data_IF_520789083272
#
_entry.id   IF_520789083272
#
_cell.length_a   1.000
_cell.length_b   1.000
_cell.length_c   1.000
_cell.angle_alpha   90.00
_cell.angle_beta   90.00
_cell.angle_gamma   90.00
#
_symmetry.space_group_name_H-M   'P 1'
#
loop_
_entity.id
_entity.type
_entity.pdbx_description
1 polymer ?
#
# COMPACT_ATOMS: atom_id res chain seq x y z
N UNK A 1 -15.48 43.97 -15.54
CA UNK A 1 -15.06 42.69 -16.12
C UNK A 1 -13.78 42.40 -14.83
N UNK A 2 -12.91 43.53 -14.59
CA UNK A 2 -11.68 43.15 -13.79
C UNK A 2 -11.66 42.77 -12.36
N UNK A 3 -12.66 43.49 -12.05
CA UNK A 3 -12.70 42.99 -10.36
C UNK A 3 -13.63 41.13 -9.80
N UNK A 4 -13.61 41.28 -10.94
CA UNK A 4 -14.85 39.43 -11.30
C UNK A 4 -13.36 38.55 -10.83
N UNK A 5 -12.32 38.89 -11.75
CA UNK A 5 -11.15 37.80 -11.64
C UNK A 5 -10.22 38.02 -10.42
N UNK A 6 -10.45 39.35 -10.08
CA UNK A 6 -9.87 39.73 -8.50
C UNK A 6 -10.19 38.56 -7.71
N UNK A 7 -11.56 38.67 -7.49
CA UNK A 7 -12.71 37.90 -6.65
C UNK A 7 -11.99 36.00 -6.96
N UNK A 8 -12.11 35.87 -8.07
CA UNK A 8 -12.44 34.06 -8.33
C UNK A 8 -10.49 34.02 -8.27
N UNK A 9 -9.62 35.14 -8.29
CA UNK A 9 -8.22 34.44 -8.13
C UNK A 9 -8.13 34.57 -6.38
N UNK A 10 -8.63 35.28 -5.72
CA UNK A 10 -8.53 35.11 -4.41
C UNK A 10 -9.14 34.48 -3.30
N UNK A 11 -10.83 33.35 -3.95
CA UNK A 11 -10.93 32.49 -3.88
C UNK A 11 -10.40 31.18 -4.22
N UNK A 12 -9.51 30.99 -5.20
CA UNK A 12 -8.48 30.22 -5.90
C UNK A 12 -7.90 29.85 -4.58
N UNK A 13 -7.04 30.81 -4.72
CA UNK A 13 -5.80 31.11 -3.54
C UNK A 13 -6.47 30.25 -2.30
N UNK A 14 -7.56 30.56 -1.38
CA UNK A 14 -8.75 30.34 -0.55
C UNK A 14 -8.13 28.70 -0.73
N UNK A 15 -9.20 28.07 -1.52
CA UNK A 15 -9.55 26.76 -1.89
C UNK A 15 -8.30 25.96 -1.84
N UNK A 16 -7.30 26.51 -2.42
CA UNK A 16 -6.09 25.96 -2.16
C UNK A 16 -5.09 25.67 -1.16
N UNK A 17 -5.11 26.75 -0.14
CA UNK A 17 -4.39 26.81 1.36
C UNK A 17 -5.66 25.74 1.67
N UNK A 18 -7.04 26.47 2.02
CA UNK A 18 -7.71 25.09 2.75
C UNK A 18 -7.19 23.56 2.14
N UNK A 19 -7.31 23.69 1.14
CA UNK A 19 -6.51 22.20 0.67
C UNK A 19 -5.70 21.17 1.12
N UNK A 20 -4.22 22.56 0.72
CA UNK A 20 -3.43 22.23 1.57
C UNK A 20 -3.41 21.90 3.09
N UNK A 21 -4.14 22.54 3.98
CA UNK A 21 -4.20 22.62 5.23
C UNK A 21 -5.28 21.15 5.32
N UNK A 22 -5.85 20.55 4.99
CA UNK A 22 -6.61 19.51 5.00
C UNK A 22 -5.57 18.15 4.28
N UNK A 23 -4.89 17.99 3.29
CA UNK A 23 -3.77 17.28 3.30
C UNK A 23 -2.55 17.49 4.04
N UNK A 24 -2.18 18.12 4.62
CA UNK A 24 -1.22 18.63 5.66
C UNK A 24 -1.43 17.76 7.32
N UNK A 25 -3.17 18.09 7.68
CA UNK A 25 -3.58 18.09 8.83
C UNK A 25 -3.37 16.07 8.44
N UNK A 26 -4.48 15.60 7.34
CA UNK A 26 -4.41 14.62 7.80
C UNK A 26 -3.01 13.60 7.78
N UNK A 27 -2.10 14.08 6.76
CA UNK A 27 -0.95 13.62 6.99
C UNK A 27 0.37 13.25 8.52
N UNK A 28 -0.29 14.59 9.15
CA UNK A 28 0.43 15.00 10.64
C UNK A 28 -0.88 13.50 11.37
N UNK A 29 -2.15 13.67 11.13
CA UNK A 29 -2.77 12.53 12.51
C UNK A 29 -2.17 11.68 11.71
N UNK A 30 -2.47 11.01 10.91
CA UNK A 30 -1.72 9.26 10.46
C UNK A 30 -0.37 8.97 10.76
N UNK A 31 0.50 9.98 10.73
CA UNK A 31 2.26 10.18 11.34
C UNK A 31 1.57 9.97 13.11
N UNK A 32 0.74 10.70 13.46
CA UNK A 32 1.01 10.59 14.91
C UNK A 32 0.08 9.41 15.63
N UNK A 33 -1.01 9.03 14.77
CA UNK A 33 -1.42 7.44 15.15
C UNK A 33 -0.60 5.99 14.70
N UNK A 34 0.51 6.40 13.75
CA UNK A 34 1.53 5.53 13.49
C UNK A 34 2.71 5.28 14.11
N UNK A 35 3.14 6.72 14.75
CA UNK A 35 4.42 6.85 15.82
C UNK A 35 3.70 6.97 17.35
N UNK A 36 2.50 6.82 17.17
CA UNK A 36 2.11 6.85 18.88
C UNK A 36 2.40 5.35 19.52
N UNK A 37 2.50 4.47 18.15
CA UNK A 37 3.31 2.87 18.65
C UNK A 37 4.82 3.46 18.88
N UNK A 38 5.26 3.68 20.33
CA UNK A 38 6.79 3.64 21.34
C UNK A 38 7.12 2.18 20.77
N UNK A 39 6.58 1.27 20.40
CA UNK A 39 6.85 -0.06 20.43
C UNK A 39 6.94 -0.41 18.87
N UNK A 40 8.15 -1.65 18.74
CA UNK A 40 8.18 -2.01 17.20
C UNK A 40 7.48 -3.22 17.15
N UNK A 41 6.93 -3.17 15.87
CA UNK A 41 5.50 -3.47 15.39
C UNK A 41 6.57 -4.82 14.29
N UNK A 42 5.79 -5.99 14.21
CA UNK A 42 6.21 -6.90 13.15
C UNK A 42 5.00 -6.57 11.94
N UNK A 43 5.11 -6.25 10.90
CA UNK A 43 4.84 -5.74 9.78
C UNK A 43 4.83 -6.79 8.48
N UNK A 44 3.01 -7.54 8.06
CA UNK A 44 3.56 -7.96 7.06
C UNK A 44 3.15 -7.35 5.95
N UNK A 45 4.01 -7.25 5.13
CA UNK A 45 3.18 -6.83 3.01
C UNK A 45 2.78 -8.09 2.49
N UNK A 46 1.55 -8.06 2.03
CA UNK A 46 0.98 -8.93 1.05
C UNK A 46 0.80 -8.62 -0.24
N UNK A 47 1.23 -8.75 -1.19
CA UNK A 47 1.43 -8.40 -2.57
C UNK A 47 1.20 -9.65 -3.25
N UNK A 48 0.63 -9.47 -4.74
CA UNK A 48 0.26 -10.12 -5.49
C UNK A 48 1.24 -10.75 -6.72
N UNK A 49 2.22 -10.12 -6.83
CA UNK A 49 3.50 -10.18 -7.74
C UNK A 49 4.45 -9.85 -7.44
N UNK A 50 5.69 -10.49 -7.76
CA UNK A 50 6.71 -9.43 -8.11
C UNK A 50 6.84 -8.38 -8.92
N UNK A 51 7.34 -7.37 -8.37
CA UNK A 51 7.18 -6.06 -8.77
C UNK A 51 6.24 -5.05 -7.81
N UNK A 52 5.05 -4.98 -7.03
CA UNK A 52 4.54 -4.87 -6.67
C UNK A 52 5.47 -3.79 -5.25
N UNK A 53 5.83 -3.94 -4.55
CA UNK A 53 6.93 -3.65 -3.88
C UNK A 53 7.25 -2.32 -4.11
N UNK A 54 8.52 -2.52 -5.50
CA UNK A 54 9.32 -1.72 -5.36
C UNK A 54 7.87 -0.74 -6.26
N UNK A 55 6.81 -1.01 -7.12
CA UNK A 55 6.10 -0.27 -8.14
C UNK A 55 5.06 0.93 -6.81
N UNK A 56 4.40 0.22 -5.96
CA UNK A 56 3.66 0.58 -4.99
C UNK A 56 3.51 1.17 -3.43
N UNK A 57 4.44 0.68 -3.18
CA UNK A 57 4.97 -0.01 -1.56
C UNK A 57 6.26 0.98 -0.91
N UNK A 58 7.08 1.31 -1.81
CA UNK A 58 8.99 1.51 -1.77
C UNK A 58 8.19 2.74 -0.58
N UNK A 59 7.22 3.72 -0.37
CA UNK A 59 7.54 4.69 0.43
C UNK A 59 6.82 4.00 1.92
N UNK A 60 6.00 3.31 1.86
CA UNK A 60 5.83 2.86 3.29
C UNK A 60 6.64 1.73 4.03
N UNK A 61 7.02 1.48 3.23
CA UNK A 61 8.67 0.16 3.08
C UNK A 61 9.40 0.57 3.93
N UNK A 62 10.09 2.06 3.17
CA UNK A 62 11.02 3.14 3.66
C UNK A 62 10.24 3.63 4.65
N UNK A 63 9.28 3.80 5.08
CA UNK A 63 9.01 4.72 6.60
C UNK A 63 9.14 3.54 7.83
N UNK A 64 8.26 2.38 7.48
CA UNK A 64 8.48 1.06 8.35
C UNK A 64 10.47 0.98 9.07
N UNK A 65 11.17 0.47 7.65
CA UNK A 65 12.10 0.51 8.08
C UNK A 65 12.83 1.87 9.01
N UNK A 66 12.62 2.55 8.31
CA UNK A 66 13.12 4.38 9.40
C UNK A 66 12.81 4.36 10.57
N UNK A 67 11.47 3.52 10.92
CA UNK A 67 10.78 3.75 12.48
C UNK A 67 11.14 2.88 12.95
N UNK A 68 12.08 1.65 12.57
CA UNK A 68 12.92 0.71 13.31
C UNK A 68 11.85 -0.64 12.81
N UNK A 69 10.51 -0.90 12.45
CA UNK A 69 9.64 -1.73 12.75
C UNK A 69 10.22 -3.42 11.59
N UNK A 70 9.70 -4.31 11.98
CA UNK A 70 9.94 -5.45 11.42
C UNK A 70 9.60 -5.84 10.28
N UNK A 71 9.82 -5.60 8.83
CA UNK A 71 9.16 -6.07 7.88
C UNK A 71 9.51 -7.32 7.37
N UNK A 72 7.74 -8.05 6.79
CA UNK A 72 7.88 -9.19 6.44
C UNK A 72 7.08 -9.14 5.46
N UNK A 73 7.26 -9.83 3.98
CA UNK A 73 6.67 -9.94 2.63
C UNK A 73 6.49 -11.35 2.12
N UNK A 74 4.88 -11.19 1.81
CA UNK A 74 4.53 -12.00 1.48
C UNK A 74 3.72 -12.12 0.17
N UNK A 75 4.94 -12.85 -0.55
CA UNK A 75 4.49 -13.10 -2.34
C UNK A 75 3.26 -13.56 -2.44
N UNK A 76 2.60 -13.44 -3.07
CA UNK A 76 1.15 -14.33 -3.32
C UNK A 76 1.57 -15.53 -4.40
N UNK A 77 2.02 -14.71 -5.45
CA UNK A 77 2.39 -15.87 -6.76
C UNK A 77 3.88 -15.55 -7.30
N UNK A 78 4.27 -16.32 -8.05
CA UNK A 78 5.54 -15.93 -8.58
C UNK A 78 5.62 -14.76 -9.99
N UNK A 79 4.44 -14.59 -9.74
CA UNK A 79 4.17 -13.69 -11.68
C UNK A 79 4.27 -14.38 -12.44
N UNK A 80 4.22 -15.85 -13.01
CA UNK A 80 4.50 -16.39 -13.85
C UNK A 80 3.88 -16.69 -15.32
N UNK A 81 2.97 -15.60 -14.94
CA UNK A 81 1.45 -15.31 -16.87
C UNK A 81 3.36 -15.90 -17.49
N UNK A 82 4.00 -14.84 -17.42
CA UNK A 82 4.76 -14.89 -18.95
C UNK A 82 5.92 -16.09 -18.96
N UNK A 83 5.46 -16.92 -18.20
CA UNK A 83 6.47 -17.90 -18.00
C UNK A 83 8.26 -18.09 -17.33
N UNK A 84 8.00 -16.69 -16.71
CA UNK A 84 9.38 -16.09 -16.26
C UNK A 84 9.19 -16.08 -14.07
N UNK A 85 8.76 -16.91 -14.12
CA UNK A 85 8.07 -16.59 -12.97
C UNK A 85 9.73 -16.82 -11.29
N UNK A 86 10.75 -18.23 -12.28
CA UNK A 86 12.05 -18.01 -11.42
C UNK A 86 12.70 -16.85 -11.49
N UNK A 87 12.63 -16.11 -12.67
CA UNK A 87 13.29 -14.81 -12.85
C UNK A 87 12.80 -13.83 -11.57
N UNK A 88 11.70 -13.61 -12.10
CA UNK A 88 10.59 -12.63 -11.71
C UNK A 88 10.88 -12.53 -9.47
N UNK A 89 10.78 -14.29 -8.87
CA UNK A 89 11.19 -14.24 -8.00
C UNK A 89 12.43 -13.99 -7.03
N UNK A 90 13.50 -13.93 -7.97
CA UNK A 90 14.88 -13.78 -7.73
C UNK A 90 14.86 -12.19 -7.74
N UNK A 91 14.32 -11.24 -8.90
CA UNK A 91 14.24 -9.89 -8.59
C UNK A 91 13.21 -9.37 -7.60
N UNK A 92 12.53 -10.11 -7.10
CA UNK A 92 11.68 -9.65 -6.05
C UNK A 92 13.26 -9.34 -4.57
N UNK A 93 13.70 -10.73 -4.53
CA UNK A 93 14.40 -11.30 -3.77
C UNK A 93 15.65 -9.87 -3.32
N UNK A 94 16.58 -9.26 -4.76
CA UNK A 94 16.98 -8.57 -5.09
C UNK A 94 16.58 -7.33 -5.08
N UNK A 95 15.31 -6.95 -5.31
CA UNK A 95 14.56 -5.64 -4.97
C UNK A 95 14.60 -5.42 -3.38
N UNK A 96 13.45 -6.30 -2.66
CA UNK A 96 13.46 -6.54 -1.35
C UNK A 96 15.45 -6.46 -0.60
N UNK A 97 16.32 -6.89 -1.17
CA UNK A 97 17.45 -6.98 -0.72
C UNK A 97 18.10 -4.68 -0.71
N UNK A 98 17.55 -4.19 -1.45
CA UNK A 98 17.79 -3.29 -2.08
C UNK A 98 17.05 -2.37 -0.85
N UNK A 99 16.08 -2.14 -0.53
CA UNK A 99 14.75 -2.02 0.17
C UNK A 99 14.94 -2.56 1.38
N UNK A 100 16.05 -3.03 1.98
CA UNK A 100 16.64 -3.19 3.10
C UNK A 100 16.10 -4.49 3.98
N UNK A 101 14.76 -5.15 3.18
CA UNK A 101 14.20 -6.13 4.13
C UNK A 101 15.06 -7.57 4.13
N UNK A 102 15.71 -8.04 4.83
CA UNK A 102 16.30 -9.61 4.91
C UNK A 102 15.94 -10.41 4.46
N UNK A 103 15.97 -11.42 3.34
CA UNK A 103 15.85 -12.22 2.37
C UNK A 103 15.11 -13.24 2.96
N UNK A 104 15.01 -13.44 4.24
CA UNK A 104 14.64 -14.48 5.24
C UNK A 104 12.96 -14.20 5.71
N UNK A 105 12.75 -12.90 5.46
CA UNK A 105 11.40 -12.29 5.44
C UNK A 105 11.20 -11.94 4.63
N UNK A 106 11.40 -12.60 3.13
CA UNK A 106 10.55 -12.73 1.90
C UNK A 106 10.15 -14.31 1.65
N UNK A 107 9.07 -14.30 1.79
CA UNK A 107 7.98 -15.69 1.06
C UNK A 107 7.78 -15.72 -0.24
N UNK A 108 7.92 -16.38 -1.32
CA UNK A 108 7.01 -16.15 -2.46
C UNK A 108 6.55 -17.74 -2.58
N UNK A 109 5.16 -17.37 -2.90
CA UNK A 109 4.37 -18.76 -2.68
C UNK A 109 4.59 -19.20 -4.50
N UNK A 110 4.46 -20.20 -4.76
CA UNK A 110 4.18 -21.30 -5.81
C UNK A 110 3.15 -21.91 -5.65
N UNK A 111 2.34 -21.68 -5.28
CA UNK A 111 0.67 -22.68 -5.58
C UNK A 111 -0.40 -23.05 -6.33
N UNK A 112 -0.49 -23.79 -6.90
CA UNK A 112 -1.31 -24.51 -8.13
C UNK A 112 -2.30 -24.10 -8.30
N UNK A 113 -3.43 -23.37 -7.12
CA UNK A 113 -4.63 -22.52 -7.19
C UNK A 113 -4.38 -21.39 -6.94
N UNK A 114 -2.90 -20.78 -7.03
CA UNK A 114 -2.68 -18.96 -6.70
C UNK A 114 -1.74 -19.06 -7.77
N UNK A 115 -1.87 -18.76 -9.26
CA UNK A 115 -0.99 -18.55 -10.16
C UNK A 115 -1.83 -17.16 -10.37
N UNK A 116 -0.64 -16.46 -11.32
CA UNK A 116 -0.72 -15.04 -11.97
C UNK A 116 -1.27 -15.66 -13.01
N UNK A 117 -2.69 -14.43 -13.37
CA UNK A 117 -2.83 -13.70 -14.65
C UNK A 117 -4.42 -13.53 -14.82
N UNK A 118 -4.84 -12.07 -15.97
CA UNK A 118 -5.93 -12.39 -15.92
C UNK A 118 -6.91 -12.70 -16.07
N UNK A 119 -7.92 -13.26 -15.08
CA UNK A 119 -9.13 -13.90 -15.02
C UNK A 119 -8.81 -15.37 -14.50
N UNK A 120 -7.85 -15.35 -13.65
CA UNK A 120 -7.33 -16.54 -12.84
C UNK A 120 -7.77 -15.42 -11.24
N UNK A 121 -8.92 -16.59 -11.10
CA UNK A 121 -9.16 -15.68 -9.12
C UNK A 121 -8.62 -16.44 -8.14
N UNK A 122 -8.58 -15.96 -7.27
CA UNK A 122 -7.52 -16.82 -6.74
C UNK A 122 -8.90 -16.95 -5.16
N UNK A 123 -9.18 -17.92 -4.72
CA UNK A 123 -10.00 -18.23 -3.10
C UNK A 123 -9.58 -17.34 -1.97
N UNK A 124 -10.48 -16.59 -1.53
CA UNK A 124 -10.19 -15.69 -0.91
C UNK A 124 -10.04 -16.49 0.90
N UNK A 125 -11.03 -18.10 1.02
CA UNK A 125 -10.59 -18.55 2.41
C UNK A 125 -9.39 -19.59 2.26
N UNK A 126 -8.81 -19.78 1.00
CA UNK A 126 -7.49 -20.74 0.62
C UNK A 126 -6.39 -19.30 1.07
N UNK A 127 -6.81 -17.81 0.64
CA UNK A 127 -5.38 -16.81 0.68
C UNK A 127 -5.51 -16.38 2.48
N UNK A 128 -6.98 -16.32 3.07
CA UNK A 128 -7.11 -16.70 4.75
C UNK A 128 -6.25 -17.07 5.66
N UNK A 129 -6.30 -18.62 4.68
CA UNK A 129 -5.30 -19.62 5.41
C UNK A 129 -3.88 -19.31 5.09
N UNK A 130 -3.29 -18.96 3.80
CA UNK A 130 -2.53 -18.81 4.09
C UNK A 130 -1.48 -17.57 4.81
N UNK A 131 -2.32 -16.77 4.58
CA UNK A 131 -1.97 -15.26 5.57
C UNK A 131 -1.92 -15.67 6.84
N UNK A 132 -3.21 -16.47 7.45
CA UNK A 132 -3.54 -16.96 9.00
C UNK A 132 -1.57 -17.28 9.58
N UNK A 133 -1.85 -18.05 8.54
CA UNK A 133 -0.17 -19.18 9.10
C UNK A 133 0.47 -18.21 9.02
N UNK A 134 0.87 -17.32 8.21
CA UNK A 134 1.88 -16.69 8.10
C UNK A 134 1.83 -15.18 9.68
N UNK A 135 1.17 -15.28 9.51
CA UNK A 135 0.84 -14.18 11.41
C UNK A 135 1.13 -14.92 12.47
N UNK A 136 1.00 -15.79 12.31
CA UNK A 136 1.22 -16.86 13.60
C UNK A 136 2.63 -17.32 13.42
N UNK A 137 2.82 -17.77 12.46
CA UNK A 137 4.43 -17.99 12.12
C UNK A 137 5.32 -16.82 12.95
N UNK A 138 4.79 -15.22 11.91
CA UNK A 138 5.92 -14.56 12.21
C UNK A 138 5.55 -13.47 12.96
N UNK A 139 4.47 -13.71 14.16
CA UNK A 139 3.77 -13.26 15.20
C UNK A 139 4.00 -11.48 14.56
N UNK A 140 2.68 -11.95 13.43
CA UNK A 140 2.80 -10.06 13.18
C UNK A 140 1.78 -9.06 13.97
N UNK A 141 2.13 -7.97 13.84
CA UNK A 141 0.79 -6.98 14.63
C UNK A 141 0.01 -6.47 13.79
N UNK A 142 0.89 -6.25 12.36
CA UNK A 142 0.02 -5.67 11.29
C UNK A 142 0.39 -5.71 9.73
N UNK A 143 -0.76 -5.91 8.99
CA UNK A 143 -0.71 -6.52 7.91
C UNK A 143 -1.32 -5.45 7.05
N UNK A 144 -0.27 -4.76 5.67
CA UNK A 144 -0.26 -4.05 4.75
C UNK A 144 -0.33 -4.64 3.53
N UNK A 145 -1.80 -4.35 2.66
CA UNK A 145 -1.91 -4.67 1.16
C UNK A 145 -2.89 -3.98 0.71
N UNK A 146 -3.80 -4.26 -0.07
CA UNK A 146 -4.41 -3.57 -1.46
C UNK A 146 -5.81 -3.03 -0.88
N UNK A 147 -6.32 -2.39 -1.60
CA UNK A 147 -7.92 -1.64 -1.19
C UNK A 147 -8.52 -2.65 -2.03
N UNK A 148 -10.09 -2.82 -2.46
CA UNK A 148 -11.15 -3.61 -2.69
C UNK A 148 -10.84 -3.33 -4.72
N UNK A 149 -10.44 -2.14 -4.55
CA UNK A 149 -9.92 -2.11 -5.66
C UNK A 149 -9.19 -2.42 -6.91
N UNK A 150 -7.81 -2.63 -5.75
CA UNK A 150 -6.58 -3.17 -6.46
C UNK A 150 -5.41 -2.64 -7.71
N UNK A 151 -5.62 -1.25 -6.86
CA UNK A 151 -4.85 -0.49 -8.38
C UNK A 151 -5.08 0.37 -9.26
N UNK A 152 -5.25 -1.30 -10.11
CA UNK A 152 -5.78 -0.90 -11.68
C UNK A 152 -6.75 -1.91 -11.79
N UNK A 153 -7.50 -2.25 -10.59
CA UNK A 153 -8.44 -3.32 -11.19
C UNK A 153 -7.71 -4.46 -11.42
N UNK A 154 -6.77 -4.88 -11.00
CA UNK A 154 -6.00 -6.38 -11.52
C UNK A 154 -6.81 -7.32 -10.33
N UNK A 155 -7.49 -8.61 -10.72
CA UNK A 155 -8.31 -9.59 -10.10
C UNK A 155 -7.47 -10.12 -8.82
N UNK A 156 -6.08 -10.44 -9.08
CA UNK A 156 -5.22 -10.85 -7.90
C UNK A 156 -5.01 -9.99 -7.22
N UNK A 157 -4.94 -8.63 -7.16
CA UNK A 157 -4.76 -7.66 -6.34
C UNK A 157 -6.08 -7.55 -5.12
N UNK A 158 -7.14 -7.48 -5.79
CA UNK A 158 -8.44 -7.51 -5.17
C UNK A 158 -8.87 -8.67 -4.43
N UNK A 159 -8.56 -9.87 -4.90
CA UNK A 159 -8.61 -11.51 -3.85
C UNK A 159 -7.53 -11.08 -2.92
N UNK A 160 -6.62 -10.94 -3.28
CA UNK A 160 -5.66 -10.38 -2.04
C UNK A 160 -6.37 -9.76 -0.84
N UNK A 161 -7.11 -8.34 -1.45
CA UNK A 161 -7.81 -7.52 -0.58
C UNK A 161 -8.98 -8.76 0.35
N UNK A 162 -9.88 -9.12 -0.18
CA UNK A 162 -10.50 -10.07 -0.18
C UNK A 162 -9.80 -11.30 1.04
N UNK A 163 -8.86 -11.73 0.65
CA UNK A 163 -8.29 -12.93 1.81
C UNK A 163 -7.68 -12.23 3.12
N UNK A 164 -7.62 -11.28 2.82
CA UNK A 164 -7.71 -10.14 3.97
C UNK A 164 -8.72 -9.81 5.34
N UNK A 165 -9.78 -9.49 4.09
CA UNK A 165 -10.95 -9.06 4.56
C UNK A 165 -11.45 -10.35 5.60
N UNK A 166 -11.45 -11.53 4.69
CA UNK A 166 -12.24 -12.85 6.32
C UNK A 166 -10.94 -13.32 7.22
N UNK A 167 -9.89 -12.26 7.42
CA UNK A 167 -9.49 -12.61 8.87
C UNK A 167 -9.69 -11.12 9.72
N UNK A 168 -10.67 -10.63 9.34
CA UNK A 168 -11.28 -9.30 10.27
C UNK A 168 -11.72 -9.69 11.31
N UNK A 169 -12.42 -11.18 11.59
CA UNK A 169 -12.90 -11.37 12.39
C UNK A 169 -12.46 -12.17 13.21
N UNK A 170 -11.12 -12.57 12.96
CA UNK A 170 -10.63 -13.69 13.92
C UNK A 170 -8.96 -13.66 14.56
N UNK A 171 -8.69 -12.19 14.20
CA UNK A 171 -7.28 -12.21 15.05
C UNK A 171 -6.95 -10.65 15.25
N UNK A 172 -6.48 -10.12 16.30
CA UNK A 172 -6.14 -8.46 17.16
C UNK A 172 -5.25 -8.29 16.13
N UNK A 173 -4.65 -8.52 15.24
CA UNK A 173 -3.88 -7.94 14.22
C UNK A 173 -4.45 -6.85 13.38
N UNK A 174 -3.62 -5.73 13.31
CA UNK A 174 -4.67 -4.54 12.90
C UNK A 174 -4.20 -4.82 11.14
N UNK A 175 -5.51 -3.84 10.49
CA UNK A 175 -5.13 -4.38 8.67
C UNK A 175 -5.27 -2.71 7.97
N UNK A 176 -4.32 -2.83 7.28
CA UNK A 176 -4.41 -1.83 6.56
C UNK A 176 -4.46 -1.92 5.06
N UNK A 177 -4.81 -1.07 3.63
CA UNK A 177 -4.87 -1.26 2.65
C UNK A 177 -4.46 -0.18 2.10
N UNK A 178 -4.13 0.02 0.92
CA UNK A 178 -3.71 0.86 -0.18
C UNK A 178 -4.70 1.75 -0.85
N UNK A 179 -5.16 2.85 -0.73
CA UNK A 179 -6.05 3.70 -1.46
C UNK A 179 -5.94 3.82 -3.07
N UNK A 180 -6.39 3.17 -3.41
CA UNK A 180 -6.27 3.00 -5.36
C UNK A 180 -6.60 4.42 -5.86
N UNK A 181 -7.95 5.17 -5.18
CA UNK A 181 -8.38 6.15 -5.82
C UNK A 181 -7.67 7.56 -5.47
N UNK A 182 -6.44 7.44 -4.84
CA UNK A 182 -6.05 8.66 -4.98
C UNK A 182 -4.54 8.87 -5.80
N UNK A 183 -4.59 7.76 -6.65
CA UNK A 183 -3.59 7.65 -7.95
C UNK A 183 -4.24 8.74 -8.99
N UNK A 184 -5.24 8.76 -9.02
CA UNK A 184 -6.09 9.51 -10.53
C UNK A 184 -6.24 10.93 -10.06
N UNK A 185 -6.40 11.27 -8.61
CA UNK A 185 -5.93 13.31 -8.25
C UNK A 185 -4.69 13.96 -8.48
N UNK A 186 -3.75 12.44 -7.78
CA UNK A 186 -2.20 13.09 -8.09
C UNK A 186 -2.07 13.11 -9.62
N UNK A 187 -2.61 11.99 -10.87
CA UNK A 187 -2.02 12.32 -12.05
C UNK A 187 -2.43 13.67 -12.73
N UNK A 188 -3.98 14.16 -11.97
CA UNK A 188 -4.72 15.36 -13.10
C UNK A 188 -3.65 16.60 -12.30
N UNK A 189 -3.13 16.44 -11.38
CA UNK A 189 -2.35 17.63 -10.56
C UNK A 189 -0.78 18.09 -11.24
N UNK A 190 -0.27 16.86 -12.21
CA UNK A 190 0.83 16.80 -12.66
C UNK A 190 0.72 17.39 -14.07
N UNK A 191 -0.16 17.64 -14.64
CA UNK A 191 0.05 18.38 -16.14
C UNK A 191 0.48 19.81 -15.97
N UNK A 192 1.16 20.57 -15.18
CA UNK A 192 0.75 21.82 -14.52
C UNK A 192 2.47 21.23 -14.36
N UNK A 193 4.04 21.99 -15.00
CA UNK A 193 5.21 22.55 -14.75
C UNK A 193 6.31 21.04 -14.83
N UNK A 194 7.40 20.93 -15.78
CA UNK A 194 7.92 19.82 -16.48
C UNK A 194 9.16 19.70 -15.36
N UNK A 195 9.12 20.38 -13.91
CA UNK A 195 10.62 20.16 -12.95
C UNK A 195 10.54 19.95 -11.66
N UNK A 196 9.63 18.96 -10.92
CA UNK A 196 9.21 18.73 -9.85
C UNK A 196 8.75 17.02 -10.23
N UNK A 197 9.64 16.61 -9.39
CA UNK A 197 10.18 15.54 -8.73
C UNK A 197 8.53 14.60 -8.69
N UNK A 198 8.91 12.49 -9.18
CA UNK A 198 8.31 11.98 -8.83
C UNK A 198 7.53 11.80 -7.62
N UNK A 199 6.63 12.20 -7.11
CA UNK A 199 6.27 11.79 -5.45
C UNK A 199 5.28 10.81 -6.01
N UNK A 200 5.34 9.77 -5.30
CA UNK A 200 4.63 8.18 -5.26
C UNK A 200 3.75 8.66 -4.42
N UNK A 201 2.81 9.48 -3.86
CA UNK A 201 2.00 9.49 -2.87
C UNK A 201 1.33 8.34 -2.48
N UNK A 202 1.57 7.15 -2.07
CA UNK A 202 0.64 6.02 -1.50
C UNK A 202 -0.04 6.67 -0.27
N UNK A 203 -1.30 6.66 -0.30
CA UNK A 203 -2.08 6.69 0.78
C UNK A 203 -2.87 4.91 1.92
N UNK A 204 -3.16 5.27 2.75
CA UNK A 204 -3.43 3.87 3.57
C UNK A 204 -4.47 4.33 4.15
N UNK A 205 -5.45 3.41 4.58
CA UNK A 205 -6.45 3.56 5.60
C UNK A 205 -6.89 1.98 6.08
N UNK A 206 -7.23 2.17 7.44
CA UNK A 206 -7.28 0.92 8.53
C UNK A 206 -8.18 0.18 7.59
N UNK A 207 -8.67 -1.52 7.82
CA UNK A 207 -9.61 -1.74 6.81
C UNK A 207 -10.85 -1.94 7.94
N UNK A 208 -12.14 -2.15 7.51
CA UNK A 208 -13.07 -2.30 8.69
C UNK A 208 -13.72 -1.37 9.30
N UNK A 209 -12.98 0.01 9.07
CA UNK A 209 -13.78 1.38 9.52
C UNK A 209 -14.54 1.85 8.74
N UNK A 210 -15.65 2.06 8.48
CA UNK A 210 -17.31 2.90 7.90
C UNK A 210 -16.70 3.63 8.51
N UNK A 211 -16.10 4.85 7.71
CA UNK A 211 -15.80 6.33 8.34
C UNK A 211 -15.30 7.45 7.49
N UNK A 212 -15.96 8.12 7.29
CA UNK A 212 -16.15 9.28 6.05
C UNK A 212 -15.28 10.15 6.19
N UNK A 213 -14.53 9.99 7.65
CA UNK A 213 -13.35 11.00 7.96
C UNK A 213 -11.79 10.31 8.38
N UNK A 214 -11.22 8.93 7.59
CA UNK A 214 -9.94 8.68 7.89
C UNK A 214 -9.09 7.99 6.92
N UNK A 215 -9.27 9.21 5.77
CA UNK A 215 -8.40 9.15 4.45
C UNK A 215 -7.36 9.56 4.71
N UNK A 216 -6.25 8.76 4.89
CA UNK A 216 -4.77 9.25 5.77
C UNK A 216 -3.42 8.94 3.85
N UNK A 217 -2.90 9.81 4.14
CA UNK A 217 -2.17 9.96 3.12
C UNK A 217 -0.60 10.11 3.30
N UNK A 218 0.13 9.10 3.16
CA UNK A 218 1.11 9.19 3.10
C UNK A 218 2.36 9.91 1.71
N UNK A 219 2.63 11.50 2.36
CA UNK A 219 3.52 11.89 1.76
C UNK A 219 4.83 11.36 2.29
N UNK A 220 6.00 10.84 1.43
CA UNK A 220 6.95 10.29 2.18
C UNK A 220 7.92 11.43 0.38
N UNK A 221 8.18 12.31 0.59
CA UNK A 221 9.71 13.07 0.50
C UNK A 221 10.53 12.18 -0.03
N UNK A 222 11.03 11.77 -1.24
CA UNK A 222 12.25 11.36 -1.13
C UNK A 222 13.22 12.13 -1.80
N UNK A 223 13.97 12.31 -0.96
CA UNK A 223 15.47 12.93 -1.17
C UNK A 223 16.14 12.45 -1.45
#
# INVERSE_FOLDING_TARGET
MTWVAIILSFLAVLCFASLCKTLHLSSSAMKAAFLNSQKRKNVLLVIAHPDDESMFFTPVINYLIKTGHNLHVLCVSTGNADRMGSIRKQELHLACAVLKIPSQQVNVLDHPDLQDGFGKYWDSGLLASVIGNEIHTCSIDLIITFDDYGISGHCNHRDVHQGVRKLLLHDDVEKWELLSKIWTITLLGQYGTPEKLCCNVSAFEPMGLVSETFCGVFKLYLC
#
